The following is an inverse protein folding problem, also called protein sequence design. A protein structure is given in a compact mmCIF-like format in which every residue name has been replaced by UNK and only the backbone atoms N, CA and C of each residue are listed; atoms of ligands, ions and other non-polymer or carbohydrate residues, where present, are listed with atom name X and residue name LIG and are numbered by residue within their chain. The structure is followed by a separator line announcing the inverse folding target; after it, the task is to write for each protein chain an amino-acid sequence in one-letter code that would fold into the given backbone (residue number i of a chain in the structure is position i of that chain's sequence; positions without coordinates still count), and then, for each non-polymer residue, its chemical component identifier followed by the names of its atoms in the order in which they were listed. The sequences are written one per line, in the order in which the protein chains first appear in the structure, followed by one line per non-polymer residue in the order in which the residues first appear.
data_IF_230108442496
#
_entry.id   IF_230108442496
#
_cell.length_a   1.000
_cell.length_b   1.000
_cell.length_c   1.000
_cell.angle_alpha   90.00
_cell.angle_beta   90.00
_cell.angle_gamma   90.00
#
_symmetry.space_group_name_H-M   'P 1'
#
loop_
_entity.id
_entity.type
_entity.pdbx_description
1 polymer ?
#
# COMPACT_ATOMS: atom_id res chain seq x y z
N UNK A 1 14.90 5.36 -2.56
CA UNK A 1 14.62 4.80 -0.90
C UNK A 1 13.90 5.00 -0.51
N UNK A 2 13.13 3.96 0.00
CA UNK A 2 11.75 3.52 0.56
C UNK A 2 10.98 4.09 1.38
N UNK A 3 9.71 5.12 1.41
CA UNK A 3 9.44 5.92 2.22
C UNK A 3 8.90 4.36 3.62
N UNK A 4 8.74 5.33 4.59
CA UNK A 4 8.39 4.86 5.68
C UNK A 4 7.40 5.06 6.85
N UNK A 5 6.81 4.61 7.31
CA UNK A 5 5.90 5.51 8.74
C UNK A 5 6.76 6.42 9.75
N UNK A 6 6.43 7.26 9.65
CA UNK A 6 6.80 8.59 10.53
C UNK A 6 6.05 8.45 11.62
N UNK A 7 5.01 7.39 11.97
CA UNK A 7 4.03 7.64 13.12
C UNK A 7 4.12 5.99 13.29
N UNK A 8 3.39 5.82 14.97
CA UNK A 8 3.44 4.79 15.21
C UNK A 8 2.20 3.65 14.19
N UNK A 9 2.46 2.49 14.43
CA UNK A 9 0.77 1.84 14.06
C UNK A 9 -0.12 2.08 14.98
N UNK A 10 0.23 1.99 16.34
CA UNK A 10 -0.97 2.42 17.75
C UNK A 10 -1.71 3.54 17.24
N UNK A 11 -0.72 4.92 16.68
CA UNK A 11 -1.34 6.22 16.18
C UNK A 11 -2.24 6.22 15.24
N UNK A 12 -2.31 4.75 14.13
CA UNK A 12 -2.47 5.44 12.85
C UNK A 12 -3.70 4.27 13.16
N UNK A 13 -4.10 3.29 13.81
CA UNK A 13 -5.25 2.69 14.25
C UNK A 13 -6.11 3.35 15.03
N UNK A 14 -5.76 4.35 16.02
CA UNK A 14 -6.19 5.37 16.65
C UNK A 14 -7.10 6.70 15.76
N UNK A 15 -6.15 6.96 14.72
CA UNK A 15 -6.69 8.02 13.91
C UNK A 15 -8.35 7.72 13.18
N UNK A 16 -8.32 6.58 13.05
CA UNK A 16 -9.31 5.65 12.43
C UNK A 16 -8.98 5.84 11.00
N UNK A 17 -8.77 7.06 10.50
CA UNK A 17 -9.58 7.24 9.12
C UNK A 17 -8.27 8.30 8.68
N UNK A 18 -7.95 8.09 7.27
CA UNK A 18 -7.14 9.73 6.72
C UNK A 18 -7.60 10.12 5.47
N UNK A 19 -8.20 10.77 5.64
CA UNK A 19 -9.44 11.75 4.66
C UNK A 19 -8.86 12.34 3.50
N UNK A 20 -8.95 12.45 2.94
CA UNK A 20 -8.30 13.77 2.03
C UNK A 20 -9.28 15.47 1.98
N UNK A 21 -8.51 16.28 1.65
CA UNK A 21 -9.26 17.50 1.62
C UNK A 21 -11.06 17.71 1.28
N UNK A 22 -11.23 16.58 0.35
CA UNK A 22 -12.57 16.04 0.13
C UNK A 22 -13.79 15.44 0.60
N UNK A 23 -13.00 15.18 1.94
CA UNK A 23 -13.81 13.99 3.26
C UNK A 23 -13.57 12.41 2.57
N UNK A 24 -12.98 12.42 1.53
CA UNK A 24 -12.73 11.07 1.18
C UNK A 24 -11.61 9.94 1.75
N UNK A 25 -11.88 8.85 2.17
CA UNK A 25 -11.02 7.79 2.95
C UNK A 25 -9.96 6.92 1.24
N UNK A 26 -8.59 7.63 0.75
CA UNK A 26 -8.37 6.63 -0.36
C UNK A 26 -7.08 6.24 0.30
N UNK A 27 -6.83 5.24 -0.02
CA UNK A 27 -5.54 4.21 -0.40
C UNK A 27 -4.45 5.22 -0.07
N UNK A 28 -4.36 6.18 -1.22
CA UNK A 28 -2.85 7.29 -1.29
C UNK A 28 -3.01 7.87 0.00
N UNK A 29 -3.82 8.55 0.68
CA UNK A 29 -3.86 9.77 1.82
C UNK A 29 -3.26 8.99 3.02
N UNK A 30 -3.62 7.55 3.31
CA UNK A 30 -3.36 6.88 4.20
C UNK A 30 -1.69 6.73 4.23
N UNK A 31 -1.09 6.31 3.49
CA UNK A 31 0.28 6.05 2.74
C UNK A 31 0.78 7.66 2.98
N UNK A 32 0.62 8.49 2.47
CA UNK A 32 1.46 9.99 2.28
C UNK A 32 0.70 10.38 3.68
N UNK A 33 0.41 10.47 4.60
CA UNK A 33 0.25 10.75 5.74
C UNK A 33 0.70 10.20 6.50
N UNK A 34 0.77 9.16 6.34
CA UNK A 34 1.76 8.17 7.69
C UNK A 34 3.12 7.95 7.04
N UNK A 35 3.41 8.28 5.96
CA UNK A 35 4.85 8.05 5.99
C UNK A 35 5.89 9.17 4.98
N UNK A 36 4.92 10.29 4.96
CA UNK A 36 5.23 11.82 4.27
C UNK A 36 5.64 11.10 2.72
N UNK A 37 5.41 10.29 1.82
CA UNK A 37 5.12 10.11 0.44
C UNK A 37 4.48 11.61 -0.15
N UNK A 38 5.37 11.48 -1.77
CA UNK A 38 4.90 12.85 -2.42
C UNK A 38 3.80 12.40 -3.45
N UNK A 39 3.38 13.02 -4.11
CA UNK A 39 1.86 12.93 -5.06
C UNK A 39 2.45 11.74 -5.62
N UNK A 40 1.23 10.60 -6.12
CA UNK A 40 1.67 9.76 -6.35
C UNK A 40 2.34 9.70 -7.98
N UNK A 41 2.25 10.59 -9.01
CA UNK A 41 3.17 10.87 -9.82
C UNK A 41 4.71 10.80 -9.71
N UNK A 42 5.33 11.01 -8.38
CA UNK A 42 6.53 10.65 -8.39
C UNK A 42 6.50 9.71 -7.53
N UNK A 43 6.02 8.54 -7.79
CA UNK A 43 6.15 7.16 -7.07
C UNK A 43 7.02 6.01 -7.96
N UNK A 44 7.77 5.85 -7.94
CA UNK A 44 8.28 4.57 -8.64
C UNK A 44 8.49 3.26 -7.71
N UNK A 45 8.63 2.01 -9.24
CA UNK A 45 8.47 0.62 -7.91
C UNK A 45 10.03 0.60 -7.50
N UNK A 46 10.28 0.25 -6.23
CA UNK A 46 11.28 -0.08 -5.97
C UNK A 46 11.82 -1.54 -5.93
N UNK A 47 11.73 -2.54 -4.42
CA UNK A 47 12.04 -3.68 -4.26
C UNK A 47 10.24 -4.69 -4.73
N UNK A 48 10.18 -5.52 -5.57
CA UNK A 48 9.08 -6.41 -5.83
C UNK A 48 8.74 -7.02 -4.31
N UNK A 49 7.80 -6.72 -3.73
CA UNK A 49 7.23 -7.43 -2.55
C UNK A 49 7.18 -9.06 -2.44
N UNK A 50 7.12 -9.60 -3.38
CA UNK A 50 6.94 -10.95 -3.69
C UNK A 50 8.30 -12.05 -3.51
N UNK A 51 9.18 -11.24 -4.32
CA UNK A 51 10.49 -11.45 -4.31
C UNK A 51 11.18 -11.41 -3.32
N UNK A 52 10.92 -10.44 -2.88
CA UNK A 52 11.92 -9.46 -1.55
C UNK A 52 11.88 -11.20 -0.28
N UNK A 53 12.88 -11.49 0.44
CA UNK A 53 13.21 -12.38 1.07
C UNK A 53 12.68 -11.59 2.65
N UNK A 54 11.84 -12.59 3.46
CA UNK A 54 11.85 -11.83 5.31
C UNK A 54 12.87 -11.26 5.55
N UNK A 55 12.78 -9.82 5.97
CA UNK A 55 13.98 -9.34 6.05
C UNK A 55 14.34 -7.83 5.55
N UNK A 56 13.90 -7.98 4.17
CA UNK A 56 14.44 -6.97 3.25
C UNK A 56 13.38 -6.04 3.02
N UNK A 57 12.35 -6.07 3.49
CA UNK A 57 11.30 -4.95 3.89
C UNK A 57 10.97 -4.78 4.73
N UNK A 58 11.25 -3.66 5.15
CA UNK A 58 11.26 -2.95 6.66
C UNK A 58 9.36 -3.06 6.90
N UNK A 59 8.98 -3.48 8.33
CA UNK A 59 7.72 -2.96 8.71
C UNK A 59 7.76 -1.76 8.88
N UNK A 60 6.48 -1.09 8.60
CA UNK A 60 5.58 0.21 8.02
C UNK A 60 6.17 0.63 6.47
N UNK A 61 7.12 0.03 5.91
CA UNK A 61 7.37 0.34 4.39
C UNK A 61 5.74 1.14 3.47
N UNK A 62 6.05 1.96 3.02
CA UNK A 62 5.25 2.49 2.22
C UNK A 62 5.25 1.14 0.62
N UNK A 63 3.87 0.85 0.46
CA UNK A 63 4.06 -0.34 -0.81
C UNK A 63 2.65 0.30 -1.88
N UNK A 64 2.78 -0.03 -3.43
CA UNK A 64 1.70 0.19 -3.82
C UNK A 64 1.47 -0.28 -5.72
N UNK A 65 0.54 -1.05 -6.14
CA UNK A 65 0.45 -1.31 -7.16
C UNK A 65 1.18 -0.12 -9.05
N UNK A 66 1.61 -1.13 -9.42
CA UNK A 66 2.52 -0.09 -10.93
C UNK A 66 1.75 -0.94 -11.87
N UNK A 67 1.50 0.08 -12.87
CA UNK A 67 1.10 -0.22 -14.10
C UNK A 67 2.64 -0.87 -14.76
N UNK A 68 2.48 -0.94 -15.81
CA UNK A 68 3.14 -1.76 -16.93
C UNK A 68 4.35 -0.81 -17.60
N UNK A 69 4.55 0.55 -17.28
CA UNK A 69 5.35 1.69 -16.97
C UNK A 69 5.85 1.83 -15.99
N UNK A 70 5.51 1.41 -14.89
CA UNK A 70 6.33 1.65 -13.51
C UNK A 70 5.36 2.75 -12.93
N UNK A 71 4.32 3.41 -13.39
CA UNK A 71 3.86 4.23 -12.63
C UNK A 71 2.84 3.96 -11.88
N UNK A 72 2.23 4.82 -11.08
CA UNK A 72 0.90 4.73 -9.91
C UNK A 72 -0.36 4.58 -10.99
N UNK A 73 -1.02 3.53 -10.81
CA UNK A 73 -2.11 3.48 -12.28
C UNK A 73 -3.11 4.25 -11.84
N UNK A 74 -3.43 4.26 -13.21
CA UNK A 74 -4.41 5.44 -13.26
C UNK A 74 -5.74 4.86 -14.01
N UNK A 75 -5.48 3.58 -14.32
CA UNK A 75 -6.34 2.83 -15.15
C UNK A 75 -7.56 1.83 -14.09
N UNK A 76 -8.81 1.44 -15.12
CA UNK A 76 -9.85 0.91 -14.31
C UNK A 76 -9.81 -0.65 -13.63
N UNK A 77 -8.45 -0.65 -14.06
CA UNK A 77 -8.08 -2.25 -13.18
C UNK A 77 -7.50 -2.40 -12.39
N UNK A 78 -7.61 -1.42 -11.49
CA UNK A 78 -7.25 -1.05 -9.89
C UNK A 78 -6.10 -1.10 -9.72
N UNK A 79 -6.10 0.10 -8.76
CA UNK A 79 -4.92 0.73 -7.93
C UNK A 79 -4.97 1.01 -6.58
N UNK A 80 -3.56 0.51 -5.84
CA UNK A 80 -3.86 0.30 -4.44
C UNK A 80 -2.77 0.84 -3.71
N UNK A 81 -2.47 1.43 -2.48
CA UNK A 81 -1.25 1.77 -2.10
C UNK A 81 -1.81 1.24 -0.46
N UNK A 82 -0.78 0.84 0.31
CA UNK A 82 -0.94 0.25 1.43
C UNK A 82 0.69 0.55 2.63
N UNK A 83 0.39 0.31 3.88
CA UNK A 83 1.62 -0.34 4.54
C UNK A 83 2.13 -1.47 4.78
N UNK A 84 3.08 -1.78 4.20
CA UNK A 84 3.73 -3.41 4.37
C UNK A 84 4.01 -3.42 6.02
N UNK A 85 3.19 -4.72 6.73
CA UNK A 85 3.86 -5.19 7.63
C UNK A 85 4.63 -6.43 7.84
N UNK A 86 4.43 -7.15 6.65
CA UNK A 86 4.90 -8.44 6.51
C UNK A 86 4.81 -9.30 5.72
N UNK A 87 5.29 -10.14 4.72
CA UNK A 87 4.60 -11.29 3.93
C UNK A 87 5.60 -12.37 3.96
N UNK A 88 4.70 -13.52 3.21
CA UNK A 88 4.84 -14.58 3.54
C UNK A 88 4.70 -15.53 1.91
N UNK A 89 4.88 -16.90 2.19
CA UNK A 89 4.73 -17.87 0.82
C UNK A 89 3.21 -17.11 -0.03
N UNK A 90 2.32 -17.18 0.98
CA UNK A 90 0.50 -16.75 0.57
C UNK A 90 0.23 -15.62 0.23
N UNK A 91 0.83 -14.70 0.67
CA UNK A 91 0.16 -12.81 0.74
C UNK A 91 1.29 -12.08 1.52
N UNK A 92 0.57 -10.71 1.43
CA UNK A 92 1.79 -9.65 1.95
C UNK A 92 0.16 -8.86 2.71
N UNK A 93 0.35 -9.04 4.14
CA UNK A 93 0.55 -8.41 5.65
C UNK A 93 0.12 -7.00 5.04
N UNK A 94 -0.96 -6.16 5.83
CA UNK A 94 -0.77 -4.45 4.73
C UNK A 94 -1.77 -3.70 6.15
N UNK A 95 -1.72 -2.32 6.67
CA UNK A 95 -2.57 -1.65 7.26
C UNK A 95 -2.91 -0.62 5.67
N UNK A 96 -4.16 -0.70 5.42
CA UNK A 96 -4.93 0.03 4.83
C UNK A 96 -6.33 0.93 4.90
N UNK A 97 -6.76 1.74 3.95
CA UNK A 97 -8.07 1.89 4.05
C UNK A 97 -8.05 2.49 2.44
N UNK A 98 -9.69 2.03 2.16
CA UNK A 98 -10.74 2.71 1.27
C UNK A 98 -11.35 3.19 1.51
N UNK A 99 -12.34 4.15 0.62
CA UNK A 99 -13.52 5.01 0.50
C UNK A 99 -14.84 4.32 0.95
N UNK A 100 -14.90 3.19 0.95
CA UNK A 100 -16.47 2.25 1.25
C UNK A 100 -15.90 1.64 2.37
N UNK A 101 -14.42 1.47 3.21
CA UNK A 101 -14.06 1.65 4.51
C UNK A 101 -14.33 1.85 5.22
N UNK A 102 -14.11 3.11 5.16
CA UNK A 102 -14.11 3.97 5.85
C UNK A 102 -12.96 4.42 7.49
N UNK A 103 -12.33 2.98 6.92
CA UNK A 103 -11.37 2.89 8.24
C UNK A 103 -10.10 2.53 7.98
N UNK A 104 -8.76 2.70 8.73
CA UNK A 104 -7.64 2.45 8.26
C UNK A 104 -7.98 0.15 9.27
N UNK A 105 -7.35 -0.86 8.55
CA UNK A 105 -7.29 -1.80 9.30
C UNK A 105 -6.24 -2.98 8.27
N UNK A 106 -6.01 -3.91 9.35
CA UNK A 106 -5.10 -5.00 9.07
C UNK A 106 -5.93 -6.13 7.65
N UNK A 107 -5.40 -6.35 7.50
CA UNK A 107 -5.73 -7.39 6.01
C UNK A 107 -4.59 -7.79 5.03
N UNK A 108 -4.99 -8.96 4.61
CA UNK A 108 -3.81 -10.09 4.37
C UNK A 108 -4.28 -9.59 2.27
N UNK A 109 -3.44 -9.70 1.69
CA UNK A 109 -3.77 -9.68 -0.22
C UNK A 109 -2.68 -11.12 -0.68
N UNK A 110 -3.57 -11.92 -0.79
CA UNK A 110 -3.04 -13.24 -1.20
C UNK A 110 -2.28 -13.16 -3.03
N UNK A 111 -1.52 -13.90 -2.75
CA UNK A 111 -0.82 -14.17 -4.22
C UNK A 111 -1.08 -14.67 -5.00
N UNK A 112 -2.40 -16.14 -4.61
CA UNK A 112 -2.38 -16.96 -5.85
C UNK A 112 -4.27 -16.09 -5.50
N UNK A 113 -4.30 -15.53 -5.92
CA UNK A 113 -6.29 -15.19 -6.34
C UNK A 113 -6.32 -14.80 -8.09
N UNK A 114 -7.35 -15.19 -8.29
CA UNK A 114 -7.86 -15.26 -9.47
C UNK A 114 -8.56 -13.73 -9.62
N UNK A 115 -8.16 -13.10 -9.09
CA UNK A 115 -8.72 -11.62 -8.72
C UNK A 115 -8.67 -11.28 -10.10
N UNK A 116 -9.78 -10.17 -10.76
CA UNK A 116 -9.24 -9.43 -11.84
C UNK A 116 -8.89 -8.11 -11.31
N UNK A 117 -8.86 -7.65 -10.01
CA UNK A 117 -8.07 -6.17 -9.91
C UNK A 117 -6.97 -6.13 -9.21
N UNK A 118 -5.65 -5.89 -10.00
CA UNK A 118 -4.25 -5.52 -9.04
C UNK A 118 -4.61 -5.16 -7.73
N UNK A 119 -5.83 -4.64 -6.72
CA UNK A 119 -5.77 -4.23 -5.97
C UNK A 119 -5.58 -4.85 -4.65
N UNK A 120 -6.01 -6.23 -5.32
CA UNK A 120 -6.12 -7.48 -3.90
C UNK A 120 -5.01 -8.75 -4.72
N UNK A 121 -4.39 -8.21 -6.04
CA UNK A 121 -3.53 -9.17 -6.70
C UNK A 121 -2.05 -8.98 -5.52
N UNK A 122 -1.46 -9.85 -4.75
CA UNK A 122 -0.35 -9.58 -3.76
C UNK A 122 0.94 -9.33 -5.05
N UNK A 123 0.47 -10.04 -6.18
CA UNK A 123 1.96 -10.17 -6.92
C UNK A 123 2.55 -8.91 -7.68
N UNK A 124 1.15 -8.19 -7.66
CA UNK A 124 1.29 -6.31 -8.00
C UNK A 124 1.85 -5.54 -7.48
N UNK A 125 2.05 -5.58 -6.04
CA UNK A 125 2.66 -4.83 -5.09
C UNK A 125 4.64 -4.56 -5.15
N UNK A 126 4.96 -3.28 -5.17
CA UNK A 126 6.26 -2.80 -4.84
C UNK A 126 6.24 -1.81 -3.84
N UNK A 127 7.59 -2.00 -3.31
CA UNK A 127 8.08 -1.28 -2.35
C UNK A 127 8.10 0.54 -3.19
N UNK A 128 7.40 1.38 -2.66
CA UNK A 128 7.53 3.14 -3.18
C UNK A 128 8.57 3.51 -2.75
N UNK A 129 9.46 4.60 -3.70
CA UNK A 129 10.61 5.10 -3.81
C UNK A 129 10.24 6.42 -4.22
#
# INVERSE_FOLDING_TARGET
MPYTLQVTEAEISARESYVNAKGNTECVECVRQTTAAPATFRWHPGQHVQEAKLGQIARGTAIATFDDKGRYPNDGKGRHAAIYLSHDKTGIVVLDQWNSKGKVSRRTIRFNTKSYSRSNEGTTFYVIE
#
